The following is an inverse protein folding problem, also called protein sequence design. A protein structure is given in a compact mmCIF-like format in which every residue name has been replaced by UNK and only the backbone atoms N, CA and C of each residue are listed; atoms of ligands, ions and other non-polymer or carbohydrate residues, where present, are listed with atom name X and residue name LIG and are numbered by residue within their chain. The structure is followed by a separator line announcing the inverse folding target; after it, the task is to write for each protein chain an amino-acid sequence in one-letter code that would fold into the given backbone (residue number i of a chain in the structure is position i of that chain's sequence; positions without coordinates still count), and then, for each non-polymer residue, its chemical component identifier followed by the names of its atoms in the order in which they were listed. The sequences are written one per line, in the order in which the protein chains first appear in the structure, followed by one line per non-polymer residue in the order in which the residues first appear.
data_IF_739621440744
#
_entry.id   IF_739621440744
#
_cell.length_a   1.000
_cell.length_b   1.000
_cell.length_c   1.000
_cell.angle_alpha   90.00
_cell.angle_beta   90.00
_cell.angle_gamma   90.00
#
_symmetry.space_group_name_H-M   'P 1'
#
loop_
_entity.id
_entity.type
_entity.pdbx_description
1 polymer ?
#
# COMPACT_ATOMS: atom_id res chain seq x y z
N UNK A 1 -14.59 -54.23 -2.16
CA UNK A 1 -13.30 -54.01 -3.17
C UNK A 1 -12.96 -53.29 -4.03
N UNK A 2 -12.06 -52.18 -4.38
CA UNK A 2 -11.35 -51.43 -5.16
C UNK A 2 -10.40 -50.52 -4.18
N UNK A 3 -9.48 -50.76 -4.24
CA UNK A 3 -8.56 -49.81 -3.57
C UNK A 3 -8.06 -48.75 -4.54
N UNK A 4 -8.71 -47.21 -4.18
CA UNK A 4 -7.93 -45.87 -5.18
C UNK A 4 -6.53 -45.60 -4.31
N UNK A 5 -5.74 -45.92 -4.92
CA UNK A 5 -4.23 -45.37 -4.81
C UNK A 5 -3.91 -44.26 -4.96
N UNK A 6 -3.77 -42.73 -4.22
CA UNK A 6 -3.77 -41.86 -4.07
C UNK A 6 -2.09 -41.75 -4.18
N UNK A 7 -1.87 -41.22 -5.18
CA UNK A 7 -0.86 -40.74 -5.61
C UNK A 7 0.26 -39.22 -5.23
N UNK A 8 1.11 -39.14 -3.96
CA UNK A 8 1.33 -38.14 -3.44
C UNK A 8 2.22 -37.66 -4.51
N UNK A 9 1.53 -36.16 -4.87
CA UNK A 9 3.02 -35.20 -5.34
C UNK A 9 3.25 -34.15 -4.07
N UNK A 10 4.72 -34.50 -4.36
CA UNK A 10 5.47 -33.70 -3.85
C UNK A 10 5.92 -32.36 -3.98
N UNK A 11 4.78 -31.16 -3.21
CA UNK A 11 5.31 -30.22 -3.46
C UNK A 11 6.63 -29.71 -2.76
N UNK A 12 7.24 -28.88 -3.71
CA UNK A 12 8.78 -28.76 -3.09
C UNK A 12 8.85 -26.93 -2.31
N UNK A 13 8.97 -26.99 -0.92
CA UNK A 13 8.56 -26.10 -0.25
C UNK A 13 9.96 -25.54 -0.11
N UNK A 14 9.55 -24.40 -0.62
CA UNK A 14 10.70 -22.86 -1.03
C UNK A 14 10.77 -22.28 0.90
N UNK A 15 11.64 -22.62 1.37
CA UNK A 15 12.18 -22.31 2.24
C UNK A 15 12.72 -20.49 2.27
N UNK A 16 11.87 -19.86 2.91
CA UNK A 16 12.09 -18.12 3.11
C UNK A 16 12.81 -18.04 4.25
N UNK A 17 14.32 -18.08 3.91
CA UNK A 17 15.74 -17.70 4.88
C UNK A 17 15.59 -15.85 4.97
N UNK A 18 14.67 -15.71 6.23
CA UNK A 18 14.57 -14.22 7.15
C UNK A 18 16.43 -14.56 7.23
N UNK A 19 17.47 -13.77 6.56
CA UNK A 19 18.73 -13.32 7.18
C UNK A 19 18.47 -12.06 6.56
N UNK A 20 18.30 -11.18 8.07
CA UNK A 20 18.72 -9.77 7.88
C UNK A 20 19.97 -9.25 7.59
N UNK A 21 20.22 -7.84 6.26
CA UNK A 21 20.77 -6.98 6.39
C UNK A 21 20.57 -5.85 6.51
N UNK A 22 20.23 -5.01 6.98
CA UNK A 22 19.95 -3.37 7.09
C UNK A 22 20.92 -3.13 5.96
N UNK A 23 20.96 -2.30 4.82
CA UNK A 23 21.44 -1.21 3.68
C UNK A 23 20.48 -0.18 3.51
N UNK A 24 20.71 0.87 4.10
CA UNK A 24 19.84 2.05 3.82
C UNK A 24 19.83 2.39 2.36
N UNK A 25 18.57 2.54 1.85
CA UNK A 25 18.55 3.39 0.36
C UNK A 25 16.83 3.41 0.23
N UNK A 26 16.16 4.04 0.02
CA UNK A 26 14.73 4.11 -0.71
C UNK A 26 14.83 2.91 -2.08
N UNK A 27 15.86 3.11 -3.00
CA UNK A 27 15.76 2.64 -4.33
C UNK A 27 15.84 0.81 -3.66
N UNK A 28 16.22 0.59 -2.53
CA UNK A 28 16.41 -1.20 -2.14
C UNK A 28 15.07 -1.59 -1.82
N UNK A 29 14.11 -0.96 -1.17
CA UNK A 29 12.78 -0.95 -0.30
C UNK A 29 11.91 -0.92 -1.57
N UNK A 30 11.79 -0.09 -2.93
CA UNK A 30 11.22 0.24 -3.99
C UNK A 30 11.43 -1.41 -4.89
N UNK A 31 12.16 -1.74 -4.76
CA UNK A 31 13.23 -2.94 -5.62
C UNK A 31 13.05 -4.23 -4.53
N UNK A 32 12.43 -3.88 -3.57
CA UNK A 32 11.94 -5.55 -3.03
C UNK A 32 11.18 -5.69 -2.66
N UNK A 33 10.04 -3.96 -2.51
CA UNK A 33 8.50 -4.25 -2.91
C UNK A 33 8.05 -4.84 -3.84
N UNK A 34 8.75 -4.25 -5.43
CA UNK A 34 8.58 -4.70 -7.00
C UNK A 34 8.86 -6.11 -6.96
N UNK A 35 10.02 -7.00 -6.27
CA UNK A 35 9.93 -8.68 -6.09
C UNK A 35 8.52 -8.54 -5.84
N UNK A 36 8.47 -8.55 -4.07
CA UNK A 36 6.68 -8.84 -3.58
C UNK A 36 5.73 -8.87 -4.76
N UNK A 37 5.65 -7.67 -4.84
CA UNK A 37 4.25 -7.64 -5.45
C UNK A 37 4.44 -8.62 -7.21
N UNK A 38 5.13 -8.68 -7.55
CA UNK A 38 5.27 -9.95 -8.64
C UNK A 38 4.68 -11.14 -8.50
N UNK A 39 6.11 -11.51 -6.90
CA UNK A 39 5.90 -12.56 -5.98
C UNK A 39 4.40 -13.32 -5.67
N UNK A 40 3.60 -11.95 -5.57
CA UNK A 40 2.25 -12.22 -4.94
C UNK A 40 0.93 -11.98 -6.25
N UNK A 41 1.74 -12.06 -7.55
CA UNK A 41 0.85 -11.76 -8.66
C UNK A 41 -0.40 -10.37 -8.77
N UNK A 42 0.46 -9.91 -7.80
CA UNK A 42 -0.15 -8.10 -7.39
C UNK A 42 0.10 -6.99 -8.48
N UNK A 43 1.23 -7.61 -9.34
CA UNK A 43 1.57 -6.48 -10.32
C UNK A 43 1.67 -7.03 -11.69
N UNK A 44 1.09 -6.77 -12.83
CA UNK A 44 1.07 -7.22 -14.18
C UNK A 44 1.62 -6.12 -15.05
N UNK A 45 2.16 -6.98 -16.21
CA UNK A 45 2.61 -5.79 -17.02
C UNK A 45 1.39 -6.88 -18.69
N UNK A 46 1.07 -6.18 -19.44
CA UNK A 46 0.17 -5.80 -20.63
C UNK A 46 -0.44 -4.72 -20.93
N UNK A 47 -1.74 -5.21 -21.20
CA UNK A 47 -2.80 -3.90 -21.88
C UNK A 47 -3.51 -4.39 -21.19
N UNK A 48 -4.44 -3.84 -20.05
CA UNK A 48 -5.23 -3.15 -18.90
C UNK A 48 -5.99 -1.76 -19.35
N UNK A 49 -7.36 -2.28 -19.48
CA UNK A 49 -8.71 -1.35 -19.36
C UNK A 49 -8.82 -0.86 -18.22
N UNK A 50 -8.59 0.20 -17.52
CA UNK A 50 -9.07 0.68 -16.09
C UNK A 50 -10.37 0.94 -16.45
N UNK A 51 -11.19 1.60 -15.69
CA UNK A 51 -12.40 1.82 -15.27
C UNK A 51 -12.86 2.82 -15.66
N UNK A 52 -11.72 4.02 -15.90
CA UNK A 52 -12.03 5.13 -16.62
C UNK A 52 -12.16 5.18 -18.14
N UNK A 53 -11.53 3.97 -18.92
CA UNK A 53 -11.27 3.92 -20.28
C UNK A 53 -10.09 4.19 -20.74
N UNK A 54 -9.26 4.22 -20.00
CA UNK A 54 -7.23 4.20 -20.34
C UNK A 54 -6.78 3.17 -19.98
N UNK A 55 -6.53 2.72 -21.29
CA UNK A 55 -5.83 1.43 -21.74
C UNK A 55 -4.61 1.95 -21.07
N UNK A 56 -3.97 0.72 -19.88
CA UNK A 56 -2.82 1.22 -19.16
C UNK A 56 -1.94 -0.33 -19.27
N UNK A 57 -0.48 0.20 -19.59
CA UNK A 57 0.58 -1.05 -20.03
C UNK A 57 1.02 -2.30 -18.37
N UNK A 58 0.52 -1.38 -17.35
CA UNK A 58 0.05 -2.52 -16.16
C UNK A 58 -1.02 -2.28 -15.29
N UNK A 59 -1.09 -3.45 -14.32
CA UNK A 59 -1.96 -3.50 -13.49
C UNK A 59 -1.28 -3.75 -11.98
N UNK A 60 -2.22 -3.33 -11.40
CA UNK A 60 -2.35 -3.24 -9.82
C UNK A 60 -3.02 -3.42 -8.83
N UNK A 61 -2.98 -5.39 -8.62
CA UNK A 61 -3.94 -6.03 -8.47
C UNK A 61 -4.03 -5.67 -6.53
N UNK A 62 -4.27 -5.24 -5.38
CA UNK A 62 -4.25 -5.43 -3.94
C UNK A 62 -5.38 -6.31 -3.98
N UNK A 63 -6.05 -6.85 -4.74
CA UNK A 63 -7.11 -7.98 -4.34
C UNK A 63 -6.13 -9.59 -3.40
N UNK A 64 -5.01 -9.10 -4.41
CA UNK A 64 -3.73 -10.31 -4.69
C UNK A 64 -3.21 -10.65 -3.20
N UNK A 65 -3.45 -9.43 -2.31
CA UNK A 65 -2.98 -9.71 -0.56
C UNK A 65 -4.16 -10.39 0.12
N UNK A 66 -4.40 -11.88 -0.25
CA UNK A 66 -5.20 -12.82 0.32
C UNK A 66 -5.22 -13.46 1.08
N UNK A 67 -4.04 -13.86 2.14
CA UNK A 67 -3.30 -14.91 3.11
C UNK A 67 -2.35 -13.73 3.87
N UNK A 68 -2.41 -14.61 5.37
CA UNK A 68 -1.86 -14.01 6.02
C UNK A 68 0.08 -13.80 6.68
N UNK A 69 0.16 -14.74 5.51
CA UNK A 69 1.62 -14.90 4.84
C UNK A 69 1.67 -12.68 4.06
N UNK A 70 1.37 -12.92 3.00
CA UNK A 70 1.21 -11.74 2.13
C UNK A 70 1.09 -10.57 2.54
N UNK A 71 -0.35 -10.09 3.66
CA UNK A 71 -0.65 -9.30 4.48
C UNK A 71 0.56 -8.84 5.38
N UNK A 72 0.38 -9.86 6.25
CA UNK A 72 2.26 -9.23 7.04
C UNK A 72 3.38 -8.97 6.49
N UNK A 73 3.61 -9.44 5.32
CA UNK A 73 4.57 -8.97 4.50
C UNK A 73 4.93 -7.31 4.36
N UNK A 74 2.93 -7.22 3.51
CA UNK A 74 2.79 -6.53 3.12
C UNK A 74 2.54 -4.93 4.52
N UNK A 75 2.39 -5.21 4.98
CA UNK A 75 2.06 -4.48 6.40
C UNK A 75 4.41 -3.94 6.91
N UNK A 76 5.05 -4.75 6.63
CA UNK A 76 6.15 -4.53 7.04
C UNK A 76 6.80 -3.55 5.96
N UNK A 77 6.50 -3.54 4.69
CA UNK A 77 6.66 -2.52 3.54
C UNK A 77 6.09 -1.58 4.12
N UNK A 78 5.20 -1.42 4.47
CA UNK A 78 4.75 -0.03 5.44
C UNK A 78 5.21 0.28 6.29
N UNK A 79 5.30 -0.16 7.33
CA UNK A 79 6.28 0.09 8.11
C UNK A 79 7.77 0.67 8.07
N UNK A 80 8.37 0.21 6.77
CA UNK A 80 9.50 0.62 6.44
C UNK A 80 9.42 1.93 5.83
N UNK A 81 8.51 2.22 4.88
CA UNK A 81 8.38 3.33 4.37
C UNK A 81 7.76 4.56 5.83
N UNK A 82 7.36 3.96 6.46
CA UNK A 82 6.94 4.87 7.71
C UNK A 82 8.16 5.36 7.94
N UNK A 83 8.84 4.63 8.44
CA UNK A 83 9.83 4.45 9.64
C UNK A 83 11.47 5.47 8.95
N UNK A 84 11.46 5.13 7.10
CA UNK A 84 12.09 6.52 6.46
C UNK A 84 11.50 7.62 5.91
N UNK A 85 10.31 7.51 6.22
CA UNK A 85 9.66 8.99 6.08
C UNK A 85 9.76 9.99 7.82
N UNK A 86 9.72 8.97 9.07
CA UNK A 86 9.86 9.77 10.36
C UNK A 86 11.55 9.90 9.97
N UNK A 87 12.44 8.97 9.69
CA UNK A 87 14.13 9.58 9.91
C UNK A 87 14.42 10.82 8.59
N UNK A 88 13.73 11.01 8.14
CA UNK A 88 13.93 11.93 6.89
C UNK A 88 13.11 13.34 7.17
N UNK A 89 12.27 13.23 8.05
CA UNK A 89 11.17 14.43 8.85
C UNK A 89 10.65 14.62 8.02
N UNK A 90 9.90 13.61 7.29
CA UNK A 90 9.16 13.91 5.85
C UNK A 90 7.51 13.49 6.65
N UNK A 91 7.36 11.98 7.82
CA UNK A 91 6.41 12.78 8.82
C UNK A 91 6.61 12.47 9.90
N UNK A 92 6.31 13.21 10.65
CA UNK A 92 6.00 13.40 12.64
C UNK A 92 6.11 12.32 13.45
N UNK A 93 7.46 11.89 14.02
CA UNK A 93 6.71 10.74 14.93
C UNK A 93 5.99 10.94 15.75
N UNK A 94 5.31 9.70 16.62
CA UNK A 94 4.77 9.73 17.49
C UNK A 94 3.14 9.66 17.40
N UNK A 95 3.05 8.98 16.23
CA UNK A 95 1.28 8.88 15.85
C UNK A 95 0.68 7.91 16.92
N UNK A 96 -0.28 7.94 17.26
CA UNK A 96 -1.06 6.72 18.13
C UNK A 96 -1.52 5.51 17.89
N UNK A 97 -2.35 6.07 16.33
CA UNK A 97 -3.07 4.64 15.56
C UNK A 97 -2.65 4.95 14.05
N UNK A 98 -2.53 3.41 13.72
CA UNK A 98 -2.73 3.45 11.85
C UNK A 98 -4.83 3.44 11.73
N UNK A 99 -4.61 4.13 10.76
CA UNK A 99 -6.33 4.06 10.43
C UNK A 99 -6.16 3.59 8.70
N UNK A 100 -7.05 2.89 8.74
CA UNK A 100 -7.11 2.39 7.09
C UNK A 100 -8.58 2.34 6.68
N UNK A 101 -9.58 2.65 5.95
CA UNK A 101 -10.66 3.19 5.54
C UNK A 101 -11.17 1.80 5.35
N UNK A 102 -12.66 1.39 5.24
CA UNK A 102 -12.93 -0.07 5.04
C UNK A 102 -13.46 -0.25 3.36
N UNK A 103 -13.15 -0.79 3.09
CA UNK A 103 -12.87 -2.36 3.58
C UNK A 103 -11.49 -2.92 3.64
N UNK A 104 -10.80 -2.48 2.57
CA UNK A 104 -9.24 -3.01 1.87
C UNK A 104 -8.04 -1.91 3.10
N UNK A 105 -8.53 -0.86 3.44
CA UNK A 105 -7.66 -0.49 4.58
C UNK A 105 -7.30 -0.88 6.00
N UNK A 106 -8.64 -2.16 6.16
CA UNK A 106 -8.57 -2.62 7.31
C UNK A 106 -7.33 -3.42 7.67
N UNK A 107 -7.00 -4.28 6.61
CA UNK A 107 -6.15 -5.52 6.80
C UNK A 107 -4.50 -4.74 7.00
N UNK A 108 -4.56 -3.34 5.86
CA UNK A 108 -3.82 -2.69 6.03
C UNK A 108 -3.08 -2.04 7.29
N UNK A 109 -4.21 -1.40 7.89
CA UNK A 109 -3.97 -0.85 9.11
C UNK A 109 -3.48 -1.66 10.13
N UNK A 110 -4.02 -2.79 10.25
CA UNK A 110 -3.84 -4.17 11.38
C UNK A 110 -2.41 -4.60 11.08
N UNK A 111 -2.06 -4.77 10.32
CA UNK A 111 -0.42 -5.16 9.70
C UNK A 111 0.16 -4.71 10.05
N UNK A 112 0.35 -3.15 9.73
CA UNK A 112 1.28 -1.99 9.72
C UNK A 112 1.50 -1.51 10.89
N UNK A 113 0.14 -1.36 11.62
CA UNK A 113 -0.02 -1.51 13.29
C UNK A 113 1.08 -2.50 13.96
N UNK A 114 0.51 -3.42 14.00
CA UNK A 114 1.47 -5.24 14.06
C UNK A 114 2.91 -4.73 13.61
N UNK A 115 3.43 -4.39 12.44
CA UNK A 115 4.64 -4.23 12.02
C UNK A 115 4.99 -2.97 12.79
N UNK A 116 4.96 -1.76 12.78
CA UNK A 116 5.27 -0.66 13.75
C UNK A 116 5.31 -1.25 15.38
N UNK A 117 4.58 -2.20 16.03
CA UNK A 117 4.91 -2.41 17.17
C UNK A 117 6.21 -3.22 17.71
N UNK A 118 6.74 -2.67 18.62
CA UNK A 118 8.18 -3.13 18.73
C UNK A 118 8.76 -3.03 20.11
N UNK A 119 9.62 -3.41 20.95
CA UNK A 119 10.31 -2.66 21.55
C UNK A 119 9.64 -1.60 22.89
N UNK A 120 8.50 -2.23 23.34
CA UNK A 120 7.48 -1.50 24.09
C UNK A 120 6.78 -0.47 23.43
N UNK A 121 7.12 -0.52 22.46
CA UNK A 121 5.97 0.70 21.57
C UNK A 121 4.89 0.54 21.05
N UNK A 122 3.60 0.45 21.81
CA UNK A 122 1.97 -0.26 21.13
C UNK A 122 1.63 0.72 20.44
N UNK A 123 1.35 0.67 18.85
CA UNK A 123 0.70 1.38 18.10
C UNK A 123 -0.29 1.06 17.60
N UNK A 124 -1.37 1.50 17.81
CA UNK A 124 -2.87 1.43 18.04
C UNK A 124 -3.23 1.44 16.22
N UNK A 125 -4.30 0.37 15.93
CA UNK A 125 -4.72 0.48 14.58
C UNK A 125 -6.61 0.94 15.11
N UNK A 126 -7.00 1.70 13.48
CA UNK A 126 -8.68 2.49 13.64
C UNK A 126 -8.91 2.12 12.55
N UNK A 127 -10.41 1.54 11.95
CA UNK A 127 -10.82 1.42 10.53
C UNK A 127 -11.92 2.09 10.76
N UNK A 128 -12.91 2.70 10.14
CA UNK A 128 -14.17 3.28 10.30
C UNK A 128 -15.07 1.76 9.54
N UNK A 129 -16.35 2.17 9.79
CA UNK A 129 -17.76 1.20 10.03
C UNK A 129 -18.74 1.46 8.42
N UNK A 130 -18.81 0.69 7.69
CA UNK A 130 -19.76 1.56 6.29
C UNK A 130 -21.47 2.07 7.06
N UNK A 131 -21.49 1.60 8.39
CA UNK A 131 -23.04 1.83 8.95
C UNK A 131 -22.58 1.40 10.55
N UNK A 132 -23.66 3.01 10.96
CA UNK A 132 -23.01 3.00 12.44
C UNK A 132 -23.81 2.16 13.32
N UNK A 133 -23.05 1.23 13.88
CA UNK A 133 -24.02 0.87 15.13
C UNK A 133 -24.79 1.34 16.51
N UNK A 134 -26.02 0.94 16.90
CA UNK A 134 -27.02 2.14 17.78
C UNK A 134 -26.79 0.97 19.22
N UNK A 135 -26.14 0.17 18.78
CA UNK A 135 -26.08 -0.88 20.01
C UNK A 135 -24.24 -1.32 20.66
N UNK A 136 -24.22 -1.39 22.00
CA UNK A 136 -23.09 -1.83 22.18
C UNK A 136 -22.05 -1.01 21.89
N UNK A 137 -20.36 -1.35 21.69
CA UNK A 137 -19.53 -0.52 21.15
C UNK A 137 -19.79 0.29 20.20
N UNK A 138 -20.89 1.50 20.70
CA UNK A 138 -21.48 2.25 19.38
C UNK A 138 -20.39 3.16 18.87
N UNK A 139 -20.25 3.51 17.29
CA UNK A 139 -19.84 4.46 16.93
C UNK A 139 -19.57 3.63 15.73
N UNK A 140 -18.62 5.37 14.97
CA UNK A 140 -18.43 5.04 13.61
C UNK A 140 -16.79 4.40 13.36
N UNK A 141 -16.03 4.00 14.43
CA UNK A 141 -14.65 3.56 14.08
C UNK A 141 -14.92 2.41 15.48
N UNK A 142 -13.54 1.27 14.74
CA UNK A 142 -13.13 0.33 15.21
C UNK A 142 -12.13 0.29 15.88
N UNK A 143 -11.46 -0.11 16.90
CA UNK A 143 -9.78 -0.08 17.14
C UNK A 143 -9.84 0.76 18.40
N UNK A 144 -8.36 1.59 17.99
CA UNK A 144 -8.13 2.84 19.27
C UNK A 144 -9.51 3.44 19.28
N UNK A 145 -9.73 3.87 20.38
CA UNK A 145 -10.65 5.15 20.42
C UNK A 145 -10.12 6.66 20.14
N UNK A 146 -10.90 7.09 19.17
CA UNK A 146 -9.62 8.76 18.80
C UNK A 146 -9.94 9.62 20.31
N UNK A 147 -9.47 10.34 20.21
CA UNK A 147 -9.22 11.31 21.46
C UNK A 147 -8.65 12.54 21.09
N UNK A 148 -9.25 13.42 21.38
CA UNK A 148 -8.27 14.65 21.34
C UNK A 148 -6.88 15.08 21.50
N UNK A 149 -6.25 15.48 20.07
CA UNK A 149 -4.94 15.69 20.39
C UNK A 149 -4.41 14.77 19.81
N UNK A 150 -4.90 13.00 19.57
CA UNK A 150 -3.95 12.06 18.65
C UNK A 150 -3.54 12.91 17.42
N UNK A 151 -2.25 11.61 17.00
CA UNK A 151 -2.25 11.67 16.10
C UNK A 151 -2.43 10.55 15.40
N UNK A 152 -2.86 10.28 13.89
CA UNK A 152 -2.95 9.52 12.93
C UNK A 152 -2.50 9.36 11.99
N UNK A 153 -2.08 8.12 11.55
CA UNK A 153 -1.43 7.54 9.81
C UNK A 153 -2.44 7.12 9.55
N UNK A 154 -2.64 7.58 8.17
CA UNK A 154 -3.45 7.19 7.47
C UNK A 154 -2.65 5.83 6.53
N UNK A 155 -3.56 5.27 6.24
CA UNK A 155 -3.03 3.90 5.27
C UNK A 155 -4.31 3.25 4.32
N UNK A 156 -3.68 3.44 2.91
CA UNK A 156 -4.60 2.62 1.86
C UNK A 156 -3.89 1.98 0.83
N UNK A 157 -4.54 1.34 0.03
CA UNK A 157 -3.94 0.58 -1.22
C UNK A 157 -3.39 1.46 -2.04
N UNK A 158 -4.24 1.84 -3.28
CA UNK A 158 -3.61 2.69 -4.01
C UNK A 158 -4.69 3.87 -4.41
N UNK A 159 -4.21 4.84 -5.34
CA UNK A 159 -5.49 6.38 -4.80
C UNK A 159 -5.39 6.92 -5.85
N UNK A 160 -6.68 6.97 -6.47
CA UNK A 160 -6.71 7.36 -7.80
C UNK A 160 -7.97 8.91 -7.93
N UNK A 161 -8.11 8.77 -6.86
CA UNK A 161 -9.17 10.35 -7.15
C UNK A 161 -9.09 10.83 -5.69
N UNK A 162 -8.71 9.64 -4.68
CA UNK A 162 -8.54 10.86 -3.12
C UNK A 162 -9.66 10.67 -2.76
N UNK A 163 -11.00 9.63 -3.00
CA UNK A 163 -12.16 9.88 -2.47
C UNK A 163 -12.19 9.61 -1.08
N UNK A 164 -11.50 8.27 -0.95
CA UNK A 164 -11.84 7.71 0.60
C UNK A 164 -11.05 8.54 1.89
N UNK A 165 -10.15 9.13 1.25
CA UNK A 165 -9.16 10.34 1.65
C UNK A 165 -10.27 11.01 2.45
N UNK A 166 -10.94 11.76 1.12
CA UNK A 166 -12.00 12.68 1.65
C UNK A 166 -12.86 12.85 2.50
N UNK A 167 -13.39 11.21 2.39
CA UNK A 167 -14.58 11.02 2.88
C UNK A 167 -14.55 10.68 4.25
N UNK A 168 -13.13 10.16 4.34
CA UNK A 168 -12.87 9.29 5.94
C UNK A 168 -11.98 10.86 6.96
N UNK A 169 -11.81 11.92 6.12
CA UNK A 169 -10.68 13.11 7.49
C UNK A 169 -12.13 13.88 7.92
N UNK A 170 -12.99 13.90 7.25
CA UNK A 170 -13.52 14.64 8.15
C UNK A 170 -14.70 14.14 8.92
N UNK A 171 -15.22 12.56 8.93
CA UNK A 171 -15.66 11.77 10.14
C UNK A 171 -14.69 11.55 11.29
N UNK A 172 -12.93 11.43 10.95
CA UNK A 172 -12.17 11.21 11.86
C UNK A 172 -11.91 13.29 12.86
N UNK A 173 -12.50 14.00 12.02
CA UNK A 173 -11.95 15.65 12.79
C UNK A 173 -13.69 15.57 13.90
N UNK A 174 -14.74 14.91 12.72
CA UNK A 174 -15.66 15.23 13.85
C UNK A 174 -16.28 14.38 14.76
N UNK A 175 -15.00 13.43 15.29
CA UNK A 175 -14.89 12.54 16.24
C UNK A 175 -14.29 12.77 17.43
N UNK A 176 -12.86 13.67 17.08
CA UNK A 176 -12.24 14.28 17.68
C UNK A 176 -11.34 15.25 17.34
N UNK A 177 -10.59 16.01 18.02
CA UNK A 177 -9.61 17.13 17.62
C UNK A 177 -8.36 16.40 17.39
N UNK A 178 -7.88 15.35 16.49
CA UNK A 178 -7.31 14.78 15.96
C UNK A 178 -5.80 15.48 14.38
N UNK A 179 -4.94 15.15 14.53
CA UNK A 179 -4.03 15.45 14.09
C UNK A 179 -3.58 14.59 12.88
N UNK A 180 -3.52 14.90 11.38
CA UNK A 180 -3.53 13.62 10.62
C UNK A 180 -1.77 13.68 9.85
N UNK A 181 -1.18 12.56 10.36
CA UNK A 181 0.21 12.87 10.67
C UNK A 181 0.68 12.46 9.56
N UNK A 182 0.20 11.43 8.57
CA UNK A 182 0.31 11.56 7.17
C UNK A 182 -0.56 10.41 6.52
N UNK A 183 -0.21 10.37 5.32
CA UNK A 183 -1.29 9.10 4.33
C UNK A 183 0.32 7.77 3.51
N UNK A 184 0.03 7.01 4.00
CA UNK A 184 1.25 5.97 3.12
C UNK A 184 0.29 4.87 2.05
N UNK A 185 0.79 4.60 1.07
CA UNK A 185 0.07 4.00 -0.05
C UNK A 185 1.17 3.05 -0.54
N UNK A 186 0.57 1.85 -1.13
CA UNK A 186 1.04 1.11 -1.67
C UNK A 186 2.43 1.37 -2.73
N UNK A 187 1.59 2.04 -3.66
CA UNK A 187 1.75 2.65 -5.21
C UNK A 187 1.37 4.26 -4.89
N UNK A 188 2.48 5.17 -5.51
CA UNK A 188 2.11 6.42 -5.91
C UNK A 188 1.84 5.76 -7.96
N UNK A 189 0.77 5.81 -8.41
CA UNK A 189 0.79 5.58 -9.40
C UNK A 189 1.20 6.89 -10.36
N UNK A 190 1.33 7.95 -9.93
CA UNK A 190 1.58 9.28 -10.67
C UNK A 190 1.02 10.11 -11.94
N UNK A 191 -0.31 9.74 -12.16
CA UNK A 191 -1.45 9.90 -12.96
C UNK A 191 -1.97 10.80 -12.49
N UNK A 192 -2.66 11.71 -13.71
CA UNK A 192 -3.02 12.61 -13.45
C UNK A 192 -4.70 12.50 -13.30
N UNK A 193 -4.91 13.40 -12.23
CA UNK A 193 -6.52 12.96 -12.04
C UNK A 193 -8.03 13.55 -13.04
N UNK A 194 -8.79 13.49 -13.42
CA UNK A 194 -9.33 13.71 -14.25
C UNK A 194 -9.78 15.59 -13.42
N UNK A 195 -9.40 16.42 -15.21
CA UNK A 195 -9.77 17.45 -14.99
C UNK A 195 -8.53 18.64 -14.34
N UNK A 196 -7.32 17.64 -13.66
CA UNK A 196 -6.37 18.90 -13.27
C UNK A 196 -4.99 17.47 -14.22
N UNK A 197 -3.99 19.15 -13.68
CA UNK A 197 -2.66 18.41 -13.71
C UNK A 197 -1.49 17.75 -12.67
N UNK A 198 -2.45 17.77 -11.55
CA UNK A 198 -1.81 17.23 -10.48
C UNK A 198 -2.20 15.39 -10.25
N UNK A 199 -1.61 14.98 -9.71
CA UNK A 199 -1.76 13.39 -8.92
C UNK A 199 -2.59 13.74 -8.14
N UNK A 200 -3.44 12.32 -7.64
CA UNK A 200 -4.14 12.22 -6.64
C UNK A 200 -2.83 12.29 -5.33
N UNK A 201 -1.91 12.07 -5.36
CA UNK A 201 -1.31 12.46 -4.42
C UNK A 201 -0.53 13.59 -4.40
N UNK A 202 -0.76 14.45 -5.17
CA UNK A 202 -0.06 15.77 -5.08
C UNK A 202 -1.58 16.59 -4.60
N UNK A 203 -2.68 16.55 -4.96
CA UNK A 203 -3.79 16.78 -4.74
C UNK A 203 -4.34 16.65 -3.77
N UNK A 204 -4.06 15.63 -2.78
CA UNK A 204 -4.80 15.76 -1.62
C UNK A 204 -3.55 15.96 -0.52
N UNK A 205 -2.17 15.97 -1.06
CA UNK A 205 -1.27 16.42 0.01
C UNK A 205 -1.65 17.82 0.21
N UNK A 206 -2.33 18.60 -1.04
CA UNK A 206 -2.36 20.38 -1.26
C UNK A 206 -3.27 20.65 -0.25
N UNK A 207 -4.41 19.64 -0.33
CA UNK A 207 -5.89 19.93 0.02
C UNK A 207 -6.15 20.13 1.41
N UNK A 208 -4.72 18.94 2.45
CA UNK A 208 -4.96 19.03 3.23
C UNK A 208 -3.54 19.52 4.50
N UNK A 209 -2.54 19.54 3.82
CA UNK A 209 -1.53 20.35 4.44
C UNK A 209 -0.74 19.11 5.10
N UNK A 210 -1.38 17.62 4.63
CA UNK A 210 -0.17 16.71 5.14
C UNK A 210 0.72 15.91 4.10
N UNK A 211 1.90 15.24 4.60
CA UNK A 211 2.85 14.31 3.42
C UNK A 211 1.95 13.13 3.06
N UNK A 212 1.72 12.93 1.76
CA UNK A 212 1.24 11.56 1.35
C UNK A 212 2.45 11.48 0.87
N UNK A 213 3.09 10.00 1.22
CA UNK A 213 4.47 8.74 0.53
C UNK A 213 3.55 7.34 0.02
N UNK A 214 4.46 7.17 -0.98
CA UNK A 214 4.22 5.88 -1.14
C UNK A 214 5.73 4.72 -1.13
N UNK A 215 5.25 3.36 -1.01
CA UNK A 215 5.95 2.63 -0.44
C UNK A 215 7.16 2.61 -1.83
N UNK A 216 6.37 2.73 -3.43
CA UNK A 216 7.21 2.94 -4.27
C UNK A 216 6.49 3.63 -5.48
N UNK A 217 6.78 4.48 -6.18
CA UNK A 217 6.39 4.98 -7.35
C UNK A 217 6.22 4.02 -8.50
N UNK A 218 5.23 4.33 -9.36
CA UNK A 218 5.42 3.56 -10.70
C UNK A 218 6.45 3.67 -11.35
N UNK A 219 7.00 4.36 -11.47
CA UNK A 219 8.13 4.75 -12.13
C UNK A 219 9.69 3.93 -11.66
N UNK A 220 9.91 3.89 -10.26
CA UNK A 220 10.71 2.85 -9.29
C UNK A 220 10.26 1.73 -9.70
N UNK A 221 8.81 1.03 -9.50
CA UNK A 221 8.49 -0.25 -10.12
C UNK A 221 8.86 -0.52 -11.48
N UNK A 222 8.75 0.38 -12.64
CA UNK A 222 8.96 -0.33 -14.01
C UNK A 222 10.59 -0.31 -13.90
N UNK A 223 11.41 0.61 -12.99
CA UNK A 223 13.02 0.33 -13.52
C UNK A 223 13.48 -0.70 -12.69
N UNK A 224 13.25 -1.12 -11.42
CA UNK A 224 13.13 -1.79 -10.64
C UNK A 224 12.75 -3.31 -11.99
N UNK A 225 11.46 -3.44 -11.73
CA UNK A 225 11.15 -4.48 -12.83
C UNK A 225 11.72 -4.89 -14.47
N UNK A 226 12.41 -3.93 -14.87
CA UNK A 226 13.36 -4.15 -16.38
C UNK A 226 14.66 -4.74 -15.24
N UNK A 227 15.19 -4.27 -14.15
CA UNK A 227 16.13 -4.96 -13.92
C UNK A 227 16.25 -6.54 -13.45
N UNK A 228 14.72 -6.43 -13.21
CA UNK A 228 14.78 -8.07 -12.85
C UNK A 228 14.32 -9.33 -13.80
N UNK A 229 14.84 -10.67 -13.69
CA UNK A 229 14.80 -11.93 -14.36
C UNK A 229 13.83 -12.58 -13.96
N UNK A 230 12.56 -13.51 -14.23
CA UNK A 230 12.04 -14.17 -14.70
C UNK A 230 12.76 -15.33 -13.79
N UNK A 231 11.72 -17.06 -13.63
CA UNK A 231 12.73 -17.89 -12.90
C UNK A 231 12.86 -18.72 -14.38
N UNK A 232 12.53 -18.65 -15.63
CA UNK A 232 13.23 -18.99 -17.15
C UNK A 232 14.23 -17.95 -17.74
N UNK A 233 15.13 -17.02 -16.96
CA UNK A 233 15.84 -16.05 -17.09
C UNK A 233 15.24 -15.08 -18.59
N UNK A 234 14.12 -14.41 -18.20
CA UNK A 234 13.65 -14.04 -19.23
C UNK A 234 13.88 -12.28 -18.46
N UNK A 235 13.53 -11.25 -19.13
CA UNK A 235 13.11 -10.45 -18.13
C UNK A 235 12.20 -9.81 -17.91
N UNK A 236 11.43 -9.83 -16.77
CA UNK A 236 10.26 -9.75 -16.18
C UNK A 236 9.39 -8.12 -17.05
N UNK A 237 9.75 -7.56 -17.20
CA UNK A 237 9.35 -6.08 -18.07
C UNK A 237 10.68 -6.14 -19.44
N UNK A 238 10.14 -6.66 -20.38
CA UNK A 238 10.28 -6.19 -21.68
C UNK A 238 11.31 -4.72 -22.30
N UNK A 239 11.68 -4.70 -23.37
CA UNK A 239 12.52 -2.62 -23.54
C UNK A 239 10.77 -2.12 -24.17
N UNK A 240 10.14 -3.35 -24.75
CA UNK A 240 9.17 -2.52 -25.41
C UNK A 240 7.81 -2.18 -24.61
N UNK A 241 7.50 -2.91 -23.46
CA UNK A 241 6.61 -2.85 -22.70
C UNK A 241 7.09 -2.13 -22.07
N UNK A 242 8.30 -1.88 -21.27
CA UNK A 242 9.06 -0.72 -21.04
C UNK A 242 8.64 0.68 -21.53
N UNK A 243 9.37 0.71 -22.79
CA UNK A 243 8.93 1.66 -23.71
C UNK A 243 7.12 2.22 -23.77
N UNK A 244 6.14 1.14 -23.89
CA UNK A 244 4.84 1.42 -23.55
C UNK A 244 4.46 2.21 -22.29
N UNK A 245 5.16 1.94 -21.09
CA UNK A 245 4.75 2.19 -20.12
C UNK A 245 5.02 3.67 -19.59
N UNK A 246 6.43 4.18 -20.20
CA UNK A 246 7.39 5.46 -20.22
C UNK A 246 6.23 6.10 -21.31
N UNK A 247 5.77 6.35 -22.01
CA UNK A 247 4.79 6.96 -23.29
C UNK A 247 3.26 6.94 -22.49
N UNK A 248 3.04 6.30 -21.73
CA UNK A 248 1.84 6.35 -20.74
C UNK A 248 2.22 6.86 -20.12
N UNK A 249 3.00 6.97 -19.49
CA UNK A 249 3.43 7.77 -17.71
C UNK A 249 3.42 9.17 -18.58
N UNK A 250 4.10 9.68 -19.48
CA UNK A 250 4.35 11.15 -20.48
C UNK A 250 3.33 11.51 -20.68
N UNK A 251 1.92 10.65 -21.47
CA UNK A 251 0.72 11.49 -21.71
C UNK A 251 -0.30 11.33 -20.36
N UNK A 252 -0.08 10.97 -19.46
CA UNK A 252 -1.41 10.73 -18.18
C UNK A 252 -0.58 10.80 -17.18
N UNK A 253 0.69 10.99 -17.12
CA UNK A 253 1.83 11.15 -15.84
C UNK A 253 1.47 12.75 -15.43
N UNK A 254 1.61 12.98 -13.91
CA UNK A 254 1.61 14.58 -12.90
C UNK A 254 3.13 14.77 -12.69
#
# INVERSE_FOLDING_TARGET
MDSISHSHNSGSTVSCACGGQSSSGSGSLGREFTRFLLGCHALSFGEFTLKSGRVSPYFINAGSFNDGGKIAELGGFYAAAVRNAVSSGTISSGFDTVFGPAYKGIPLAVSTAMALSGDGNAVGYTFDRKEAKDHGDGGLFVGTQLKDGMKVLLVDDVMTAGTAVREVIPKLKGTADVQIAGLVLSVDRMEKTSGSDMSAVQSVSREFGFPVIAIATIRQILDSARSLTGPDGTPVLDSSLYGQALQYLDKYGA
#
